data_IF_610220883805
#
_entry.id   IF_610220883805
#
_cell.length_a   1.000
_cell.length_b   1.000
_cell.length_c   1.000
_cell.angle_alpha   90.00
_cell.angle_beta   90.00
_cell.angle_gamma   90.00
#
_symmetry.space_group_name_H-M   'P 1'
#
loop_
_entity.id
_entity.type
_entity.pdbx_description
1 polymer ?
#
# COMPACT_ATOMS: atom_id res chain seq x y z
N UNK A 1 -103.01 34.06 22.33
CA UNK A 1 -101.30 33.70 22.75
C UNK A 1 -100.58 32.99 21.33
N UNK A 2 -99.62 34.26 20.86
CA UNK A 2 -97.98 34.08 21.37
C UNK A 2 -97.63 32.62 20.70
N UNK A 3 -96.37 32.79 19.78
CA UNK A 3 -95.23 33.58 20.15
C UNK A 3 -94.93 33.52 19.00
N UNK A 4 -94.15 34.36 18.35
CA UNK A 4 -92.89 34.40 17.26
C UNK A 4 -91.95 33.83 17.22
N UNK A 5 -90.68 33.06 16.84
CA UNK A 5 -89.35 33.28 16.19
C UNK A 5 -88.78 33.25 15.26
N UNK A 6 -87.81 34.02 15.23
CA UNK A 6 -86.98 35.10 14.67
C UNK A 6 -85.66 34.37 14.08
N UNK A 7 -85.00 34.31 13.04
CA UNK A 7 -83.36 34.25 12.82
C UNK A 7 -83.26 32.73 12.51
N UNK A 8 -82.58 32.65 11.23
CA UNK A 8 -81.64 33.59 10.55
C UNK A 8 -80.85 33.22 9.16
N UNK A 9 -80.69 34.01 8.38
CA UNK A 9 -80.33 34.16 7.22
C UNK A 9 -78.64 34.33 7.31
N UNK A 10 -77.72 33.35 7.33
CA UNK A 10 -76.28 33.05 7.33
C UNK A 10 -75.84 33.46 5.55
N UNK A 11 -75.43 34.69 5.40
CA UNK A 11 -74.80 34.79 4.02
C UNK A 11 -73.54 34.60 4.37
N UNK A 12 -72.80 33.07 3.51
CA UNK A 12 -71.44 33.23 3.79
C UNK A 12 -71.05 33.33 2.25
N UNK A 13 -70.18 34.81 2.05
CA UNK A 13 -69.32 35.28 1.72
C UNK A 13 -67.95 34.48 1.39
N UNK A 14 -68.50 33.57 -0.08
CA UNK A 14 -66.51 32.78 -0.66
C UNK A 14 -65.70 34.16 -0.63
N UNK A 15 -65.03 33.97 0.22
CA UNK A 15 -63.63 34.67 -0.47
C UNK A 15 -62.74 33.84 -1.23
N UNK A 16 -63.02 34.85 -2.88
CA UNK A 16 -61.92 33.99 -3.64
C UNK A 16 -60.62 34.87 -3.73
N UNK A 17 -59.52 34.01 -3.10
CA UNK A 17 -58.00 34.36 -2.78
C UNK A 17 -57.81 34.26 -4.20
N UNK A 18 -57.66 34.82 -5.29
CA UNK A 18 -56.45 34.77 -6.50
C UNK A 18 -54.91 34.72 -5.95
N UNK A 19 -54.42 33.65 -6.23
CA UNK A 19 -52.72 33.24 -5.73
C UNK A 19 -52.45 34.20 -7.41
N UNK A 20 -51.71 36.04 -7.04
CA UNK A 20 -51.26 35.89 -7.68
C UNK A 20 -49.62 35.49 -7.63
N UNK A 21 -49.02 34.43 -8.51
CA UNK A 21 -48.30 34.20 -8.84
C UNK A 21 -46.93 35.24 -9.01
N UNK A 22 -46.25 35.53 -8.19
CA UNK A 22 -45.02 36.58 -8.23
C UNK A 22 -44.03 35.64 -8.74
N UNK A 23 -43.77 36.60 -10.12
CA UNK A 23 -42.67 36.02 -10.65
C UNK A 23 -41.29 36.78 -9.77
N UNK A 24 -41.05 35.33 -8.93
CA UNK A 24 -39.47 36.18 -8.11
C UNK A 24 -38.74 36.29 -9.17
N UNK A 25 -38.14 37.69 -9.14
CA UNK A 25 -36.69 38.38 -9.79
C UNK A 25 -35.63 37.86 -9.42
N UNK A 26 -35.78 36.90 -9.26
CA UNK A 26 -34.73 35.53 -8.69
C UNK A 26 -33.78 35.87 -9.97
N UNK A 27 -32.19 35.94 -10.14
CA UNK A 27 -31.60 36.36 -10.77
C UNK A 27 -31.24 34.82 -11.76
N UNK A 28 -31.33 34.12 -12.64
CA UNK A 28 -31.39 32.93 -13.19
C UNK A 28 -29.86 32.67 -13.91
N UNK A 29 -29.29 32.20 -13.04
CA UNK A 29 -27.93 31.21 -13.59
C UNK A 29 -28.09 30.10 -13.59
N UNK A 30 -27.54 29.83 -14.75
CA UNK A 30 -27.09 28.24 -14.83
C UNK A 30 -25.79 27.65 -15.05
N UNK A 31 -25.68 26.78 -14.20
CA UNK A 31 -24.50 26.01 -14.31
C UNK A 31 -24.53 24.80 -14.44
N UNK A 32 -23.31 24.33 -14.72
CA UNK A 32 -23.22 22.75 -15.16
C UNK A 32 -21.55 22.51 -15.34
N UNK A 33 -21.49 21.54 -14.41
CA UNK A 33 -20.06 20.64 -14.55
C UNK A 33 -20.17 19.29 -15.49
N UNK A 34 -18.63 19.67 -16.31
CA UNK A 34 -18.97 17.94 -16.63
C UNK A 34 -16.80 17.57 -16.11
N UNK A 35 -16.96 16.55 -16.20
CA UNK A 35 -15.32 15.71 -15.80
C UNK A 35 -14.87 15.91 -16.90
N UNK A 36 -13.57 15.83 -16.94
CA UNK A 36 -12.68 15.86 -18.17
C UNK A 36 -12.84 14.47 -19.48
N UNK A 37 -12.68 14.34 -20.53
CA UNK A 37 -13.19 13.31 -21.73
C UNK A 37 -11.95 11.84 -21.17
N UNK A 38 -10.81 12.76 -20.11
CA UNK A 38 -9.73 11.62 -20.07
C UNK A 38 -10.51 10.26 -18.65
N UNK A 39 -11.55 11.17 -18.21
CA UNK A 39 -12.24 10.39 -17.17
C UNK A 39 -13.36 10.34 -17.37
N UNK A 40 -13.86 9.36 -18.13
CA UNK A 40 -15.11 8.72 -19.04
C UNK A 40 -16.25 8.15 -17.72
N UNK A 41 -15.38 7.50 -16.68
CA UNK A 41 -16.25 6.67 -15.40
C UNK A 41 -16.56 8.03 -14.53
N UNK A 42 -16.11 9.10 -14.39
CA UNK A 42 -16.12 10.04 -13.13
C UNK A 42 -15.78 9.66 -12.16
N UNK A 43 -14.62 8.64 -11.89
CA UNK A 43 -13.65 8.18 -11.40
C UNK A 43 -13.18 9.51 -10.15
N UNK A 44 -13.20 9.79 -8.83
CA UNK A 44 -12.27 10.33 -7.85
C UNK A 44 -11.50 10.10 -7.01
N UNK A 45 -10.06 10.05 -7.82
CA UNK A 45 -8.43 9.59 -7.49
C UNK A 45 -8.31 10.27 -5.97
N UNK A 46 -8.12 9.09 -4.53
CA UNK A 46 -7.12 9.64 -3.85
C UNK A 46 -6.38 10.14 -3.74
N UNK A 47 -5.81 11.29 -2.87
CA UNK A 47 -4.23 11.76 -3.12
C UNK A 47 -3.98 12.53 -4.64
N UNK A 48 -5.12 12.28 -5.39
CA UNK A 48 -4.74 13.04 -6.79
C UNK A 48 -5.45 14.38 -6.79
N UNK A 49 -5.05 14.97 -7.48
CA UNK A 49 -6.21 16.47 -8.01
C UNK A 49 -6.95 16.00 -8.98
N UNK A 50 -8.41 16.25 -8.45
CA UNK A 50 -9.00 15.54 -9.69
C UNK A 50 -9.88 17.09 -9.91
N UNK A 51 -10.59 16.90 -11.19
CA UNK A 51 -10.59 18.00 -11.99
C UNK A 51 -12.09 18.10 -12.23
N UNK A 52 -12.68 19.21 -12.79
CA UNK A 52 -14.02 19.61 -13.22
C UNK A 52 -13.93 20.46 -14.21
N UNK A 53 -14.51 20.56 -15.34
CA UNK A 53 -14.79 21.99 -16.07
C UNK A 53 -16.86 22.74 -15.71
N UNK A 54 -16.43 23.22 -15.34
CA UNK A 54 -17.75 24.03 -14.61
C UNK A 54 -17.82 25.56 -15.93
N UNK A 55 -19.34 24.71 -16.53
CA UNK A 55 -20.10 26.38 -17.20
C UNK A 55 -20.43 26.74 -16.99
N UNK A 56 -20.48 28.22 -17.11
CA UNK A 56 -21.69 28.99 -16.18
C UNK A 56 -22.15 29.73 -17.15
N UNK A 57 -23.25 30.40 -17.36
CA UNK A 57 -24.30 31.21 -18.17
C UNK A 57 -25.46 31.85 -17.45
N UNK A 58 -25.15 32.94 -17.62
CA UNK A 58 -25.99 34.25 -16.79
C UNK A 58 -26.94 34.23 -17.79
N UNK A 59 -28.06 34.07 -17.17
CA UNK A 59 -29.90 34.29 -18.24
C UNK A 59 -30.32 35.44 -17.13
N UNK A 60 -29.72 35.96 -16.56
CA UNK A 60 -30.33 37.15 -15.20
C UNK A 60 -31.01 38.32 -15.86
N UNK A 61 -29.96 38.73 -16.85
CA UNK A 61 -30.24 40.05 -17.52
C UNK A 61 -29.71 40.94 -16.34
N UNK A 62 -29.18 40.76 -15.30
CA UNK A 62 -28.15 41.69 -14.83
C UNK A 62 -26.63 41.05 -14.84
N UNK A 63 -25.71 42.01 -14.15
CA UNK A 63 -24.21 41.81 -14.01
C UNK A 63 -24.32 40.81 -12.86
N UNK A 64 -23.99 39.81 -12.65
CA UNK A 64 -23.36 38.83 -11.46
C UNK A 64 -22.36 38.69 -11.16
N UNK A 65 -21.45 38.46 -10.04
CA UNK A 65 -20.24 38.51 -9.79
C UNK A 65 -20.74 36.74 -9.11
N UNK A 66 -19.31 35.88 -9.82
CA UNK A 66 -19.56 34.96 -9.71
C UNK A 66 -18.53 34.91 -8.35
N UNK A 67 -19.03 34.31 -6.94
CA UNK A 67 -18.02 33.95 -5.68
C UNK A 67 -17.25 32.82 -5.18
N UNK A 68 -18.21 31.86 -5.34
CA UNK A 68 -17.07 30.38 -5.38
C UNK A 68 -18.04 29.62 -5.43
N UNK A 69 -17.22 28.14 -5.89
CA UNK A 69 -17.66 27.03 -6.05
C UNK A 69 -17.08 26.47 -5.01
N UNK A 70 -18.08 25.57 -4.28
CA UNK A 70 -18.30 24.37 -3.45
C UNK A 70 -18.76 23.07 -3.32
N UNK A 71 -18.62 22.41 -2.78
CA UNK A 71 -19.25 20.98 -2.81
C UNK A 71 -19.39 19.94 -1.77
N UNK A 72 -19.98 19.04 -1.93
CA UNK A 72 -19.74 18.58 -0.81
C UNK A 72 -19.70 16.57 -0.99
N UNK A 73 -19.71 15.39 -0.05
CA UNK A 73 -19.64 14.48 -0.99
C UNK A 73 -20.91 13.50 0.29
N UNK A 74 -21.49 13.22 0.10
CA UNK A 74 -22.68 12.23 0.43
C UNK A 74 -22.90 11.11 0.49
N UNK A 75 -23.39 10.08 1.54
CA UNK A 75 -23.84 8.69 1.43
C UNK A 75 -25.20 8.93 0.29
N UNK A 76 -24.80 7.75 -1.00
CA UNK A 76 -25.70 7.63 -1.62
C UNK A 76 -27.12 7.38 -1.60
N UNK A 77 -26.85 6.49 -0.58
CA UNK A 77 -28.74 6.17 -0.19
C UNK A 77 -29.28 6.45 0.70
N UNK A 78 -28.54 7.21 1.79
CA UNK A 78 -29.09 7.57 3.26
C UNK A 78 -28.94 8.95 3.25
N UNK A 79 -28.17 9.72 1.54
CA UNK A 79 -27.81 11.16 2.21
C UNK A 79 -26.95 11.70 2.95
N UNK A 80 -26.81 11.32 4.08
CA UNK A 80 -26.19 11.22 4.90
C UNK A 80 -24.45 12.02 4.86
N UNK A 81 -24.31 13.37 5.28
CA UNK A 81 -22.86 14.12 4.59
C UNK A 81 -21.72 13.46 5.35
N UNK A 82 -20.59 13.39 4.55
CA UNK A 82 -19.57 12.63 4.74
C UNK A 82 -18.75 13.55 5.05
N UNK A 83 -18.64 14.57 3.95
CA UNK A 83 -17.54 15.54 4.36
C UNK A 83 -17.89 16.85 2.98
N UNK A 84 -17.56 18.56 3.15
CA UNK A 84 -17.49 19.32 2.27
C UNK A 84 -16.38 19.33 1.64
N UNK A 85 -16.21 19.26 0.65
CA UNK A 85 -15.43 18.99 -0.63
C UNK A 85 -14.48 20.75 -0.32
N UNK A 86 -13.19 21.01 -0.78
CA UNK A 86 -13.24 22.36 -0.84
C UNK A 86 -13.56 23.27 -1.34
N UNK A 87 -13.45 24.39 -1.50
CA UNK A 87 -14.23 25.98 -1.85
C UNK A 87 -13.51 26.54 -2.63
N UNK A 88 -13.13 26.86 -3.87
CA UNK A 88 -12.89 27.81 -4.28
C UNK A 88 -13.29 29.05 -5.03
N UNK A 89 -12.72 30.38 -4.40
CA UNK A 89 -13.18 31.41 -4.73
C UNK A 89 -12.82 32.38 -6.29
N UNK A 90 -13.17 32.42 -6.92
CA UNK A 90 -12.82 33.25 -8.13
C UNK A 90 -13.50 34.82 -8.14
N UNK A 91 -14.25 35.50 -7.79
CA UNK A 91 -14.06 36.92 -7.63
C UNK A 91 -14.60 37.26 -9.23
N UNK A 92 -15.08 36.72 -10.31
CA UNK A 92 -14.78 36.96 -11.07
C UNK A 92 -16.51 37.79 -11.57
N UNK A 93 -16.56 38.76 -12.09
CA UNK A 93 -18.12 39.71 -12.99
C UNK A 93 -18.00 38.80 -14.22
N UNK A 94 -19.64 38.51 -14.33
CA UNK A 94 -19.98 38.16 -15.31
C UNK A 94 -21.01 38.64 -15.74
N UNK A 95 -20.84 39.49 -16.69
CA UNK A 95 -22.05 40.40 -17.87
C UNK A 95 -23.36 39.49 -18.29
N UNK A 96 -24.20 39.77 -18.05
CA UNK A 96 -25.87 39.64 -18.73
C UNK A 96 -25.18 38.99 -20.47
N UNK A 97 -25.89 37.57 -20.02
CA UNK A 97 -26.06 36.68 -21.48
C UNK A 97 -24.52 36.39 -22.04
N UNK A 98 -23.81 36.07 -20.74
CA UNK A 98 -22.31 35.63 -21.18
C UNK A 98 -22.22 34.26 -20.31
N UNK A 99 -21.38 33.59 -21.02
CA UNK A 99 -21.04 32.46 -21.18
C UNK A 99 -19.60 32.26 -20.74
N UNK A 100 -19.25 31.85 -19.72
CA UNK A 100 -17.66 31.19 -19.07
C UNK A 100 -17.54 30.00 -18.60
N UNK A 101 -16.32 29.34 -18.72
CA UNK A 101 -15.54 27.88 -17.99
C UNK A 101 -14.73 28.26 -17.59
N UNK A 102 -15.00 27.92 -15.97
CA UNK A 102 -13.77 27.94 -15.13
C UNK A 102 -13.79 26.48 -14.70
N UNK A 103 -12.07 25.99 -14.32
CA UNK A 103 -12.08 24.97 -14.11
C UNK A 103 -12.34 24.96 -12.41
N UNK A 104 -12.53 23.77 -11.68
CA UNK A 104 -12.37 23.24 -10.55
C UNK A 104 -11.69 21.96 -10.06
N UNK A 105 -10.84 22.36 -9.28
CA UNK A 105 -9.87 21.15 -8.71
C UNK A 105 -9.87 21.24 -7.04
N UNK A 106 -10.43 19.83 -7.00
CA UNK A 106 -9.75 19.82 -5.64
C UNK A 106 -9.57 17.89 -5.43
N UNK A 107 -9.08 17.72 -4.18
CA UNK A 107 -8.22 16.17 -4.00
C UNK A 107 -9.86 15.57 -2.76
N UNK A 108 -9.54 14.14 -3.28
CA UNK A 108 -10.36 13.64 -2.17
C UNK A 108 -9.70 12.39 -1.61
N UNK A 109 -10.01 12.18 -0.27
CA UNK A 109 -9.26 11.77 0.58
C UNK A 109 -10.87 10.56 1.68
N UNK A 110 -11.19 10.03 0.93
CA UNK A 110 -12.17 9.28 1.72
C UNK A 110 -12.36 7.80 1.35
N UNK A 111 -12.83 7.22 1.33
CA UNK A 111 -13.02 5.32 1.79
C UNK A 111 -13.69 4.90 0.27
N UNK A 112 -12.54 4.40 -0.77
CA UNK A 112 -13.12 4.09 -1.92
C UNK A 112 -14.58 3.18 -1.78
N UNK A 113 -15.11 3.38 -3.06
CA UNK A 113 -16.80 3.39 -3.26
C UNK A 113 -17.27 4.20 -3.25
N UNK A 114 -18.97 4.26 -4.00
CA UNK A 114 -19.54 4.89 -4.28
C UNK A 114 -20.15 5.80 -3.54
N UNK A 115 -20.30 7.13 -3.73
CA UNK A 115 -20.65 8.28 -2.82
C UNK A 115 -21.44 9.52 -3.88
N UNK A 116 -21.94 9.91 -3.46
CA UNK A 116 -22.97 11.36 -4.07
C UNK A 116 -22.38 12.77 -3.85
N UNK A 117 -21.59 13.21 -5.51
CA UNK A 117 -20.79 14.45 -5.30
C UNK A 117 -22.35 15.45 -5.40
N UNK A 118 -22.03 16.26 -4.67
CA UNK A 118 -23.42 17.44 -4.82
C UNK A 118 -21.91 19.09 -5.10
N UNK A 119 -22.35 19.37 -6.43
CA UNK A 119 -21.57 20.98 -6.40
C UNK A 119 -21.94 22.17 -6.12
N UNK A 120 -22.19 23.09 -5.94
CA UNK A 120 -23.12 24.70 -5.93
C UNK A 120 -22.05 25.34 -6.13
N UNK A 121 -22.35 26.41 -7.04
CA UNK A 121 -21.90 27.62 -7.22
C UNK A 121 -23.00 28.84 -6.71
N UNK A 122 -21.80 29.63 -5.85
CA UNK A 122 -22.65 31.28 -4.77
C UNK A 122 -21.89 32.10 -5.98
N UNK A 123 -23.11 32.91 -5.96
CA UNK A 123 -23.07 34.42 -6.78
C UNK A 123 -23.83 35.49 -5.79
N UNK A 124 -23.30 36.31 -6.64
CA UNK A 124 -24.05 37.89 -5.93
C UNK A 124 -24.69 39.03 -7.17
N UNK A 125 -25.54 39.16 -6.56
CA UNK A 125 -26.35 40.52 -7.50
C UNK A 125 -26.44 41.88 -6.28
N UNK A 126 -25.36 42.53 -6.35
CA UNK A 126 -25.69 43.56 -5.09
C UNK A 126 -24.72 42.97 -3.91
N UNK A 127 -26.13 42.98 -2.76
CA UNK A 127 -26.36 43.09 -1.43
C UNK A 127 -26.54 41.20 -1.00
N UNK A 128 -26.80 40.72 -2.17
CA UNK A 128 -27.46 39.17 -2.07
C UNK A 128 -26.74 37.91 -3.02
N UNK A 129 -26.78 37.30 -1.98
CA UNK A 129 -26.02 36.25 -2.64
C UNK A 129 -26.94 34.92 -2.48
N UNK A 130 -27.33 34.35 -3.89
CA UNK A 130 -27.58 32.95 -4.52
C UNK A 130 -26.88 32.17 -4.61
N UNK A 131 -27.38 30.68 -4.66
CA UNK A 131 -26.60 29.54 -4.71
C UNK A 131 -27.39 28.79 -5.41
N UNK A 132 -26.72 28.12 -6.44
CA UNK A 132 -27.15 27.26 -7.70
C UNK A 132 -26.49 26.02 -7.75
N UNK A 133 -27.54 24.69 -7.78
CA UNK A 133 -26.64 24.04 -8.13
C UNK A 133 -25.98 23.48 -9.36
N UNK A 134 -24.91 22.79 -9.59
CA UNK A 134 -23.96 22.66 -10.41
C UNK A 134 -23.81 21.52 -11.42
N UNK A 135 -23.68 20.37 -10.24
CA UNK A 135 -23.23 19.18 -10.50
C UNK A 135 -23.86 18.31 -9.12
N UNK A 136 -25.45 17.48 -9.55
CA UNK A 136 -25.54 16.21 -8.75
C UNK A 136 -25.10 15.01 -9.38
N UNK A 137 -24.32 13.98 -9.06
CA UNK A 137 -24.49 12.48 -9.35
C UNK A 137 -23.63 11.60 -8.61
N UNK A 138 -23.51 10.57 -8.98
CA UNK A 138 -23.34 9.37 -8.20
C UNK A 138 -22.09 8.94 -8.55
N UNK A 139 -20.43 9.27 -8.13
CA UNK A 139 -19.58 9.47 -8.64
C UNK A 139 -18.76 8.19 -7.38
N UNK A 140 -17.88 7.63 -8.51
CA UNK A 140 -16.91 6.32 -7.52
C UNK A 140 -15.32 7.15 -7.13
N UNK A 141 -15.42 6.85 -5.78
CA UNK A 141 -14.00 7.00 -5.01
C UNK A 141 -13.31 5.89 -5.66
N UNK A 142 -11.70 5.82 -5.97
CA UNK A 142 -10.95 4.65 -5.84
C UNK A 142 -9.44 5.08 -5.68
N UNK A 143 -8.61 4.35 -5.00
CA UNK A 143 -7.24 4.76 -5.13
C UNK A 143 -6.59 4.82 -5.97
N UNK A 144 -5.41 5.22 -6.14
CA UNK A 144 -4.30 5.41 -7.32
C UNK A 144 -3.79 4.02 -7.81
N UNK A 145 -3.15 3.71 -8.70
CA UNK A 145 -2.64 2.43 -9.24
C UNK A 145 -1.37 2.66 -8.20
N UNK A 146 -1.08 1.08 -8.02
CA UNK A 146 -0.03 1.49 -7.35
C UNK A 146 1.33 1.09 -8.44
N UNK A 147 1.91 1.32 -8.71
CA UNK A 147 3.41 1.32 -9.51
C UNK A 147 4.33 0.06 -8.67
N UNK A 148 4.73 -0.73 -9.08
CA UNK A 148 5.76 -1.53 -8.31
C UNK A 148 6.86 -1.24 -9.28
N UNK A 149 6.95 -0.53 -10.58
CA UNK A 149 8.42 0.07 -10.91
C UNK A 149 8.76 1.19 -10.72
N UNK A 150 8.28 2.30 -9.30
CA UNK A 150 8.71 3.26 -8.97
C UNK A 150 10.20 3.16 -8.37
N UNK A 151 11.01 3.67 -9.27
CA UNK A 151 12.12 3.54 -8.62
C UNK A 151 12.49 4.09 -6.93
N UNK A 152 11.78 5.35 -6.97
CA UNK A 152 12.07 6.08 -5.46
C UNK A 152 11.87 4.97 -4.13
N UNK A 153 10.51 4.02 -4.73
CA UNK A 153 9.80 2.70 -3.74
C UNK A 153 11.19 1.83 -4.05
N UNK A 154 11.56 1.26 -4.80
CA UNK A 154 12.38 0.46 -5.33
C UNK A 154 13.90 0.57 -4.44
N UNK A 155 14.33 1.65 -4.48
CA UNK A 155 15.56 2.08 -4.24
C UNK A 155 15.60 2.47 -2.42
N UNK A 156 14.69 2.50 -1.73
CA UNK A 156 14.07 3.02 -0.64
C UNK A 156 14.21 1.41 0.06
N UNK A 157 13.59 0.38 -0.88
CA UNK A 157 13.32 -1.07 -0.16
C UNK A 157 15.03 -1.26 -0.65
N UNK A 158 15.95 -1.30 -1.81
CA UNK A 158 17.50 -1.69 -1.36
C UNK A 158 18.17 -0.84 -0.77
N UNK A 159 18.15 0.03 0.07
CA UNK A 159 18.52 0.82 0.97
C UNK A 159 18.28 -0.18 2.27
N UNK A 160 17.05 -0.21 2.77
CA UNK A 160 16.69 -1.44 3.67
C UNK A 160 17.36 -2.34 3.76
N UNK A 161 16.77 -3.16 2.64
CA UNK A 161 17.35 -4.45 2.43
C UNK A 161 19.09 -4.50 2.45
N UNK A 162 20.06 -3.40 2.08
CA UNK A 162 21.30 -3.34 2.34
C UNK A 162 21.78 -3.12 3.87
N UNK A 163 20.75 -2.34 4.57
CA UNK A 163 20.99 -2.14 5.94
C UNK A 163 21.18 -3.56 6.79
N UNK A 164 19.75 -4.32 6.30
CA UNK A 164 19.49 -5.36 7.08
C UNK A 164 20.36 -6.58 6.82
N UNK A 165 20.86 -6.50 5.94
CA UNK A 165 21.66 -7.90 4.61
C UNK A 165 23.18 -7.27 5.28
N UNK A 166 24.09 -6.42 5.42
CA UNK A 166 24.63 -5.81 5.81
C UNK A 166 24.79 -5.84 7.26
N UNK A 167 24.04 -5.63 8.14
CA UNK A 167 23.77 -6.60 9.80
C UNK A 167 23.70 -7.40 10.15
N UNK A 168 22.95 -7.79 9.20
CA UNK A 168 22.72 -9.91 9.13
C UNK A 168 23.91 -10.04 8.78
N UNK A 169 25.05 -10.01 7.59
CA UNK A 169 26.32 -9.91 7.54
C UNK A 169 27.27 -10.34 8.63
N UNK A 170 27.10 -9.05 8.89
CA UNK A 170 28.09 -8.59 9.77
C UNK A 170 28.05 -9.21 11.40
N UNK A 171 27.03 -9.64 11.68
CA UNK A 171 26.61 -10.33 13.19
C UNK A 171 26.99 -11.89 12.43
N UNK A 172 26.76 -12.60 11.26
CA UNK A 172 26.77 -13.58 11.23
C UNK A 172 28.39 -13.97 11.01
N UNK A 173 29.12 -12.86 10.37
CA UNK A 173 31.04 -13.34 10.60
C UNK A 173 31.45 -13.28 11.96
N UNK A 174 30.89 -12.40 13.15
CA UNK A 174 31.09 -12.08 14.09
C UNK A 174 31.14 -13.24 15.02
N UNK A 175 29.81 -13.70 14.66
CA UNK A 175 29.36 -14.78 15.66
C UNK A 175 29.95 -16.38 15.54
N UNK A 176 29.87 -16.41 14.12
CA UNK A 176 30.18 -17.57 13.20
C UNK A 176 31.83 -17.29 12.39
N UNK A 177 32.91 -17.24 12.88
CA UNK A 177 33.85 -17.13 12.01
C UNK A 177 34.54 -18.04 11.24
N UNK A 178 34.89 -18.07 9.81
CA UNK A 178 34.91 -18.94 8.99
C UNK A 178 36.33 -19.14 9.95
N UNK A 179 36.47 -20.86 10.05
CA UNK A 179 37.79 -21.84 10.20
C UNK A 179 38.47 -21.53 9.35
N UNK A 180 39.64 -20.75 9.77
CA UNK A 180 41.08 -20.84 8.86
C UNK A 180 41.05 -21.97 8.62
N UNK A 181 41.59 -22.06 7.31
CA UNK A 181 42.26 -23.05 6.80
C UNK A 181 43.89 -23.17 6.85
N UNK A 182 44.16 -24.54 7.91
CA UNK A 182 45.17 -24.41 8.15
C UNK A 182 46.57 -24.58 7.45
N UNK A 183 47.50 -23.41 6.52
CA UNK A 183 48.48 -23.78 5.73
C UNK A 183 49.25 -24.66 5.90
N UNK A 184 49.43 -26.16 5.46
CA UNK A 184 49.97 -27.24 5.43
C UNK A 184 51.71 -26.51 4.83
N UNK A 185 52.45 -26.29 5.82
CA UNK A 185 53.54 -25.85 5.44
C UNK A 185 53.83 -26.37 4.46
N UNK A 186 54.48 -25.85 3.24
CA UNK A 186 55.38 -26.13 1.95
C UNK A 186 56.55 -26.54 2.86
N UNK A 187 57.26 -27.70 2.71
CA UNK A 187 57.97 -28.06 2.89
C UNK A 187 59.27 -27.09 2.50
N UNK A 188 60.21 -27.20 2.76
CA UNK A 188 62.11 -26.32 2.36
C UNK A 188 62.39 -27.10 1.54
N UNK A 189 62.88 -26.33 0.62
CA UNK A 189 64.04 -27.24 -0.30
C UNK A 189 65.12 -27.84 0.39
N UNK A 190 65.32 -29.49 0.06
CA UNK A 190 66.30 -29.69 0.86
C UNK A 190 68.30 -29.10 0.50
N UNK A 191 68.41 -28.09 1.29
CA UNK A 191 70.27 -27.89 1.45
C UNK A 191 70.74 -29.13 1.56
N UNK A 192 71.45 -28.89 0.47
CA UNK A 192 72.71 -29.57 0.18
C UNK A 192 72.82 -31.27 0.12
N UNK A 193 73.05 -31.78 -0.99
CA UNK A 193 74.02 -33.27 -0.82
C UNK A 193 75.03 -33.13 0.15
N UNK A 194 74.26 -33.80 1.44
CA UNK A 194 75.60 -34.80 1.75
C UNK A 194 75.82 -36.16 1.42
N UNK A 195 76.89 -36.43 0.72
CA UNK A 195 77.49 -37.76 -0.19
C UNK A 195 77.68 -38.26 0.75
N UNK A 196 76.94 -39.20 1.91
CA UNK A 196 77.37 -40.38 2.81
C UNK A 196 77.67 -41.50 1.93
N UNK A 197 78.98 -41.53 1.81
CA UNK A 197 79.44 -43.03 1.04
C UNK A 197 79.35 -44.06 2.36
N UNK A 198 79.08 -44.91 1.33
CA UNK A 198 78.48 -46.28 2.01
C UNK A 198 79.15 -46.67 3.23
N UNK A 199 77.85 -47.54 3.69
CA UNK A 199 78.52 -48.75 5.03
C UNK A 199 78.64 -48.15 6.26
N UNK A 200 77.62 -47.30 6.95
CA UNK A 200 77.59 -47.59 8.68
C UNK A 200 76.15 -47.80 9.00
N UNK A 201 75.96 -48.62 9.91
CA UNK A 201 74.52 -49.13 10.46
C UNK A 201 73.64 -47.66 11.04
N UNK A 202 72.47 -47.81 10.69
CA UNK A 202 71.14 -47.69 11.58
C UNK A 202 71.71 -47.14 13.03
N UNK A 203 72.38 -45.58 13.32
CA UNK A 203 72.53 -45.41 14.80
C UNK A 203 70.97 -45.22 15.30
N UNK A 204 70.96 -45.99 16.33
CA UNK A 204 69.35 -46.11 17.29
C UNK A 204 69.56 -44.91 18.29
N UNK A 205 70.38 -44.59 18.43
CA UNK A 205 71.14 -43.83 19.76
C UNK A 205 70.12 -42.18 20.28
N UNK A 206 69.27 -42.27 18.85
CA UNK A 206 68.61 -40.79 18.95
C UNK A 206 67.48 -40.94 19.56
N UNK A 207 66.43 -42.20 19.46
CA UNK A 207 65.21 -43.16 19.82
C UNK A 207 65.24 -42.73 21.59
N UNK A 208 64.27 -42.11 21.99
CA UNK A 208 64.32 -42.22 23.64
C UNK A 208 63.64 -43.54 23.66
N UNK A 209 63.98 -44.17 24.48
CA UNK A 209 64.13 -45.43 25.22
C UNK A 209 62.73 -46.20 25.41
N UNK A 210 61.95 -44.97 25.45
CA UNK A 210 59.83 -45.18 25.69
C UNK A 210 59.31 -45.42 24.58
N UNK A 211 59.74 -45.45 22.89
CA UNK A 211 59.02 -45.19 22.06
C UNK A 211 59.71 -46.73 21.05
N UNK A 212 60.33 -47.23 21.67
CA UNK A 212 60.61 -48.82 21.25
C UNK A 212 59.46 -49.85 21.69
N UNK A 213 59.23 -49.70 21.07
CA UNK A 213 57.54 -50.97 21.42
C UNK A 213 58.60 -52.48 21.02
N UNK A 214 58.93 -53.21 21.72
CA UNK A 214 59.51 -54.79 21.84
C UNK A 214 57.74 -55.16 20.73
N UNK A 215 58.35 -55.68 20.01
CA UNK A 215 57.35 -56.49 18.87
C UNK A 215 57.61 -57.86 19.49
N UNK A 216 56.93 -59.03 20.58
CA UNK A 216 56.90 -59.82 20.89
C UNK A 216 56.50 -60.72 19.24
N UNK A 217 57.44 -61.19 18.65
CA UNK A 217 57.13 -62.47 17.92
C UNK A 217 56.93 -63.90 18.86
N UNK A 218 55.79 -63.86 19.13
CA UNK A 218 55.84 -65.26 19.56
C UNK A 218 54.70 -65.95 18.07
N UNK A 219 55.40 -67.00 17.85
CA UNK A 219 54.73 -67.65 17.08
C UNK A 219 54.64 -69.23 17.68
N UNK A 220 53.38 -69.38 17.64
CA UNK A 220 52.46 -70.33 17.68
C UNK A 220 50.97 -70.84 17.87
N UNK A 221 50.34 -70.98 16.59
CA UNK A 221 48.85 -72.28 17.00
C UNK A 221 47.98 -72.54 18.18
N UNK A 222 46.63 -72.55 17.29
CA UNK A 222 46.21 -73.45 18.30
C UNK A 222 44.96 -73.29 18.80
N UNK A 223 43.73 -72.97 18.32
CA UNK A 223 42.10 -74.12 18.53
C UNK A 223 41.40 -73.22 19.71
N UNK A 224 40.05 -72.68 18.96
CA UNK A 224 38.83 -73.49 20.02
C UNK A 224 38.16 -72.82 21.15
N UNK A 225 37.50 -72.24 20.61
CA UNK A 225 35.75 -71.95 21.62
C UNK A 225 35.62 -71.46 22.90
N UNK A 226 34.99 -70.19 23.31
CA UNK A 226 34.15 -70.10 24.30
C UNK A 226 33.49 -68.56 24.36
N UNK A 227 32.44 -67.47 23.97
CA UNK A 227 31.35 -68.48 24.42
C UNK A 227 30.87 -67.04 25.32
N UNK A 228 29.70 -66.07 24.91
CA UNK A 228 28.75 -65.78 25.89
C UNK A 228 28.97 -64.86 26.71
N UNK A 229 28.86 -63.02 26.86
CA UNK A 229 27.36 -62.64 27.02
C UNK A 229 27.51 -61.16 26.74
N UNK A 230 26.33 -60.52 25.95
CA UNK A 230 25.07 -60.88 26.08
C UNK A 230 24.45 -60.24 27.43
N UNK A 231 24.35 -59.01 27.83
CA UNK A 231 23.38 -58.22 28.58
C UNK A 231 22.97 -57.12 27.85
N UNK A 232 22.09 -56.26 27.29
CA UNK A 232 21.18 -55.96 27.19
C UNK A 232 20.96 -54.23 27.98
N UNK A 233 20.47 -53.49 27.09
CA UNK A 233 19.68 -52.60 27.15
C UNK A 233 18.79 -52.33 25.86
N UNK A 234 18.01 -52.86 25.82
CA UNK A 234 16.68 -52.67 25.20
C UNK A 234 16.56 -51.25 25.03
N UNK A 235 16.21 -50.33 23.80
CA UNK A 235 14.40 -50.19 23.73
C UNK A 235 13.90 -48.96 23.51
N UNK A 236 13.77 -47.85 22.79
CA UNK A 236 12.51 -48.48 21.33
C UNK A 236 12.77 -47.24 20.39
N UNK A 237 12.99 -47.71 19.13
CA UNK A 237 12.04 -47.38 18.22
C UNK A 237 11.72 -46.03 17.84
N UNK A 238 11.35 -45.49 17.00
CA UNK A 238 10.29 -45.78 15.97
C UNK A 238 11.36 -45.26 14.61
N UNK A 239 11.63 -45.59 13.54
CA UNK A 239 10.46 -45.90 12.16
C UNK A 239 10.61 -44.91 11.35
N UNK A 240 11.83 -44.36 10.21
CA UNK A 240 11.38 -45.44 9.29
C UNK A 240 11.71 -43.89 8.02
N UNK A 241 12.13 -43.38 7.03
CA UNK A 241 12.19 -43.79 5.57
C UNK A 241 13.10 -43.08 5.27
N UNK A 242 14.28 -43.68 3.99
CA UNK A 242 14.08 -44.42 2.86
C UNK A 242 15.78 -44.75 2.69
N UNK A 243 15.95 -45.84 1.92
CA UNK A 243 17.48 -46.00 1.46
C UNK A 243 17.39 -45.78 0.00
N UNK A 244 18.80 -44.94 -0.50
CA UNK A 244 19.84 -46.06 -1.25
C UNK A 244 18.66 -45.37 -3.11
N UNK A 245 19.71 -44.77 -3.59
CA UNK A 245 20.44 -45.32 -4.58
C UNK A 245 21.41 -43.92 -5.11
N UNK A 246 22.66 -44.86 -5.43
CA UNK A 246 24.04 -43.82 -6.22
C UNK A 246 23.94 -44.30 -7.68
N UNK A 247 24.46 -43.17 -8.42
CA UNK A 247 25.48 -43.49 -9.54
C UNK A 247 24.20 -43.56 -10.93
N UNK A 248 25.09 -42.76 -12.23
CA UNK A 248 26.19 -41.88 -12.43
C UNK A 248 26.42 -41.79 -14.26
N UNK A 249 26.78 -41.36 -13.73
CA UNK A 249 27.65 -39.75 -15.15
C UNK A 249 28.55 -41.13 -15.93
N UNK A 250 28.43 -40.91 -17.51
CA UNK A 250 29.24 -41.22 -18.58
C UNK A 250 29.40 -39.30 -19.20
#
# INVERSE_FOLDING_TARGET
MRYTAFLGVGFSLASLFSAVAADSTDPKVVATAAFPEENTFNHLVNGQKNTLTVTIENKSGLNVTLLNIAGSLTHPDTNALLKNITALKYGVPLLEKSKVQVPYNFYSEFRPGDHRLNLWLQHSVGDKVYTVDVFESVVTVVEPPVSIFDLKMLATYLILLGLFGGAGYYTYITLAPPKKKSKVPTPSAPVGTVTATGAGGYQEEWIPEHHLKKSKSAKKAGGVTSGTSADEFSGAELSGTEGRRRKGKK
#
